data_IF_179472016184
#
_entry.id   IF_179472016184
#
_cell.length_a   1.000
_cell.length_b   1.000
_cell.length_c   1.000
_cell.angle_alpha   90.00
_cell.angle_beta   90.00
_cell.angle_gamma   90.00
#
_symmetry.space_group_name_H-M   'P 1'
#
loop_
_entity.id
_entity.type
_entity.pdbx_description
1 polymer ?
#
# COMPACT_ATOMS: atom_id res chain seq x y z
N UNK A 1 -28.36 -14.57 -0.34
CA UNK A 1 -27.22 -14.10 -1.28
C UNK A 1 -26.40 -13.36 -0.73
N UNK A 2 -25.68 -13.42 0.01
CA UNK A 2 -24.27 -12.86 0.87
C UNK A 2 -24.31 -11.40 0.26
N UNK A 3 -24.60 -10.30 0.55
CA UNK A 3 -24.29 -9.07 -0.20
C UNK A 3 -22.98 -8.62 -0.30
N UNK A 4 -22.18 -9.29 -1.08
CA UNK A 4 -20.50 -9.09 -1.30
C UNK A 4 -20.43 -7.11 -1.59
N UNK A 5 -19.86 -6.43 -1.12
CA UNK A 5 -19.44 -5.62 -1.19
C UNK A 5 -18.07 -5.29 -0.64
N UNK A 6 -17.70 -4.30 -1.55
CA UNK A 6 -16.30 -3.95 -1.07
C UNK A 6 -16.27 -2.17 -1.57
N UNK A 7 -15.32 -1.63 -0.71
CA UNK A 7 -14.82 -0.47 -0.66
C UNK A 7 -13.78 0.19 -0.87
N UNK A 8 -13.11 0.51 -1.72
CA UNK A 8 -11.75 0.66 -2.02
C UNK A 8 -11.68 2.51 -2.88
N UNK A 9 -10.46 2.82 -2.54
CA UNK A 9 -9.76 4.09 -2.86
C UNK A 9 -8.81 3.89 -4.38
N UNK A 10 -9.51 4.28 -5.23
CA UNK A 10 -8.93 3.94 -6.45
C UNK A 10 -8.31 4.91 -7.20
N UNK A 11 -8.04 5.27 -8.33
CA UNK A 11 -7.07 6.32 -9.79
C UNK A 11 -7.52 7.32 -8.67
N UNK A 12 -6.85 8.79 -9.10
CA UNK A 12 -7.22 9.86 -8.14
C UNK A 12 -7.68 10.25 -6.93
N UNK A 13 -7.15 9.16 -6.39
CA UNK A 13 -8.05 9.02 -4.75
C UNK A 13 -9.35 9.03 -4.67
N UNK A 14 -10.13 8.41 -5.57
CA UNK A 14 -11.69 8.24 -5.47
C UNK A 14 -12.00 6.88 -5.21
N UNK A 15 -12.74 7.59 -4.25
CA UNK A 15 -13.71 5.94 -3.68
C UNK A 15 -14.95 5.67 -4.69
N UNK A 16 -14.73 4.32 -4.59
CA UNK A 16 -15.30 3.46 -5.94
C UNK A 16 -16.28 2.12 -4.69
N UNK A 17 -17.28 2.37 -5.13
CA UNK A 17 -18.44 0.73 -4.32
C UNK A 17 -18.27 -0.27 -5.54
N UNK A 18 -18.07 -1.75 -4.92
CA UNK A 18 -18.26 -2.80 -6.01
C UNK A 18 -19.03 -3.70 -4.99
N UNK A 19 -20.43 -4.35 -6.06
CA UNK A 19 -20.96 -5.55 -5.18
C UNK A 19 -21.20 -6.12 -6.15
N UNK A 20 -20.86 -7.64 -6.12
CA UNK A 20 -20.94 -8.75 -6.76
C UNK A 20 -20.14 -8.45 -7.77
N UNK A 21 -18.96 -7.94 -7.76
CA UNK A 21 -18.13 -8.16 -8.94
C UNK A 21 -18.55 -6.69 -9.87
N UNK A 22 -19.78 -5.89 -9.98
CA UNK A 22 -19.75 -5.37 -10.54
C UNK A 22 -19.73 -3.46 -9.54
N UNK A 23 -19.07 -2.61 -10.52
CA UNK A 23 -19.06 -1.28 -9.89
C UNK A 23 -20.65 -0.17 -9.71
N UNK A 24 -20.85 -0.05 -8.47
CA UNK A 24 -22.34 0.71 -8.24
C UNK A 24 -22.21 2.27 -7.90
N UNK A 25 -21.05 2.64 -7.47
CA UNK A 25 -20.37 3.98 -7.34
C UNK A 25 -19.55 4.01 -7.59
N UNK A 26 -19.11 5.76 -8.12
CA UNK A 26 -17.87 6.82 -8.11
C UNK A 26 -17.82 7.79 -7.81
N UNK A 27 -16.97 7.80 -6.73
CA UNK A 27 -17.13 9.46 -6.47
C UNK A 27 -16.14 9.91 -7.63
N UNK A 28 -16.03 11.32 -7.43
CA UNK A 28 -15.51 12.51 -8.23
C UNK A 28 -14.04 12.31 -7.94
N UNK A 29 -12.94 12.47 -8.58
CA UNK A 29 -11.36 12.14 -8.78
C UNK A 29 -11.17 13.37 -7.86
N UNK A 30 -9.90 13.69 -7.00
CA UNK A 30 -9.54 14.16 -6.35
C UNK A 30 -7.93 14.82 -7.01
N UNK A 31 -7.52 14.58 -7.90
CA UNK A 31 -6.43 15.10 -8.79
C UNK A 31 -6.82 14.81 -9.76
N UNK A 32 -6.03 15.69 -10.96
CA UNK A 32 -6.08 15.79 -12.27
C UNK A 32 -5.34 14.65 -13.06
N UNK A 33 -4.20 14.27 -12.80
CA UNK A 33 -3.02 13.47 -13.19
C UNK A 33 -2.75 12.32 -12.36
N UNK A 34 -1.91 11.48 -12.45
CA UNK A 34 -1.09 10.69 -11.78
C UNK A 34 0.16 10.00 -12.63
N UNK A 35 1.11 10.36 -12.47
CA UNK A 35 2.34 9.77 -13.60
C UNK A 35 2.20 8.31 -13.72
N UNK A 36 1.64 7.41 -12.80
CA UNK A 36 1.67 6.30 -12.98
C UNK A 36 1.01 5.64 -13.79
N UNK A 37 -0.34 6.42 -14.00
CA UNK A 37 -1.17 6.15 -14.52
C UNK A 37 -1.44 6.83 -16.15
N UNK A 38 -0.57 7.88 -16.19
CA UNK A 38 -0.42 8.82 -16.94
C UNK A 38 0.73 7.67 -18.17
N UNK A 39 1.40 6.91 -17.34
CA UNK A 39 2.69 6.36 -18.22
C UNK A 39 2.03 4.99 -18.27
N UNK A 40 1.32 4.21 -17.58
CA UNK A 40 1.24 2.71 -18.09
C UNK A 40 -0.53 2.83 -18.69
N UNK A 41 -0.63 4.02 -18.83
CA UNK A 41 -2.58 3.53 -19.60
C UNK A 41 -2.80 5.22 -20.04
N UNK A 42 -2.11 5.87 -20.45
CA UNK A 42 -1.74 6.89 -20.95
C UNK A 42 -3.50 7.87 -20.72
N UNK A 43 -3.58 8.24 -19.21
CA UNK A 43 -4.44 8.64 -18.78
C UNK A 43 -3.91 9.96 -18.62
N UNK A 44 -4.35 11.65 -19.28
CA UNK A 44 -3.57 12.79 -19.21
C UNK A 44 -4.75 13.44 -18.28
N UNK A 45 -5.94 13.03 -17.86
CA UNK A 45 -6.81 13.98 -17.20
C UNK A 45 -7.88 13.15 -16.69
N UNK A 46 -7.32 13.31 -15.03
CA UNK A 46 -8.59 11.65 -14.59
C UNK A 46 -9.82 12.16 -14.64
N UNK A 47 -10.88 11.38 -15.67
CA UNK A 47 -12.31 11.07 -15.38
C UNK A 47 -12.77 9.78 -14.59
N UNK A 48 -14.12 10.25 -14.57
CA UNK A 48 -15.01 9.02 -13.88
C UNK A 48 -14.89 7.73 -14.86
N UNK A 49 -14.94 8.11 -16.40
CA UNK A 49 -14.77 6.85 -17.16
C UNK A 49 -13.41 6.60 -17.27
N UNK A 50 -12.45 7.02 -16.95
CA UNK A 50 -10.95 6.49 -17.16
C UNK A 50 -11.15 5.52 -15.52
N UNK A 51 -11.58 5.86 -14.69
CA UNK A 51 -11.62 5.62 -13.13
C UNK A 51 -12.41 4.08 -13.41
N UNK A 52 -13.78 3.93 -14.37
CA UNK A 52 -14.33 2.94 -14.27
C UNK A 52 -13.67 2.22 -15.18
N UNK A 53 -13.49 2.33 -16.02
CA UNK A 53 -12.68 1.49 -17.32
C UNK A 53 -10.81 0.75 -16.92
N UNK A 54 -10.44 1.44 -16.02
CA UNK A 54 -9.50 0.94 -14.76
C UNK A 54 -9.38 -0.20 -14.09
N UNK A 55 -11.08 0.47 -13.29
CA UNK A 55 -11.44 -0.72 -12.67
C UNK A 55 -12.41 -1.92 -13.02
N UNK A 56 -13.37 -1.76 -13.76
CA UNK A 56 -13.36 -2.61 -15.01
C UNK A 56 -12.39 -3.84 -15.42
N UNK A 57 -11.37 -2.71 -15.98
CA UNK A 57 -10.02 -3.87 -16.24
C UNK A 57 -9.52 -4.47 -15.30
N UNK A 58 -9.41 -4.07 -13.58
CA UNK A 58 -8.64 -5.01 -13.29
C UNK A 58 -9.64 -5.78 -12.60
N UNK A 59 -10.75 -6.26 -12.18
CA UNK A 59 -12.00 -6.64 -12.04
C UNK A 59 -11.86 -7.80 -13.36
N UNK A 60 -11.72 -7.78 -14.55
CA UNK A 60 -11.51 -8.87 -15.59
C UNK A 60 -10.26 -9.29 -15.50
N UNK A 61 -9.05 -8.89 -15.77
CA UNK A 61 -7.61 -9.04 -15.75
C UNK A 61 -7.20 -10.07 -14.54
N UNK A 62 -8.00 -9.83 -13.19
CA UNK A 62 -6.93 -10.08 -12.48
C UNK A 62 -8.13 -10.70 -10.79
N UNK A 63 -9.06 -10.37 -11.54
CA UNK A 63 -10.90 -10.76 -10.36
C UNK A 63 -10.72 -9.82 -9.26
N UNK A 64 -10.30 -8.46 -9.18
CA UNK A 64 -10.27 -7.98 -8.18
C UNK A 64 -12.02 -7.60 -7.55
N UNK A 65 -11.85 -7.79 -6.26
CA UNK A 65 -13.50 -7.84 -5.40
C UNK A 65 -14.26 -9.41 -5.90
N UNK A 66 -13.74 -9.87 -6.79
CA UNK A 66 -14.10 -11.19 -7.49
C UNK A 66 -13.89 -12.77 -6.36
N UNK A 67 -14.69 -13.55 -6.29
CA UNK A 67 -14.11 -15.00 -6.14
C UNK A 67 -12.71 -15.53 -6.90
N UNK A 68 -12.81 -15.18 -8.30
CA UNK A 68 -11.49 -15.19 -9.26
C UNK A 68 -10.27 -14.50 -9.09
N UNK A 69 -9.98 -13.73 -7.71
CA UNK A 69 -9.34 -12.83 -7.53
C UNK A 69 -7.69 -14.16 -7.41
N UNK A 70 -7.07 -13.23 -8.35
CA UNK A 70 -5.37 -13.58 -8.70
C UNK A 70 -4.52 -13.16 -7.25
N UNK A 71 -3.95 -14.13 -6.87
CA UNK A 71 -3.62 -13.77 -5.66
C UNK A 71 -1.82 -14.18 -5.49
N UNK A 72 -1.26 -14.08 -6.60
CA UNK A 72 0.27 -14.52 -6.65
C UNK A 72 0.77 -13.78 -7.96
N UNK A 73 0.88 -12.78 -7.85
CA UNK A 73 2.08 -12.29 -9.31
C UNK A 73 3.23 -11.32 -8.91
N UNK A 74 3.79 -11.13 -10.72
CA UNK A 74 5.53 -10.60 -10.22
C UNK A 74 5.12 -9.44 -10.07
N UNK A 75 6.69 -8.38 -10.15
CA UNK A 75 6.62 -7.21 -10.05
C UNK A 75 5.67 -6.36 -11.23
N UNK A 76 5.29 -5.18 -10.45
CA UNK A 76 4.64 -4.75 -11.61
C UNK A 76 4.81 -3.06 -11.48
N UNK A 77 6.09 -2.69 -10.62
CA UNK A 77 6.38 -1.27 -10.68
C UNK A 77 8.17 -1.70 -10.18
N UNK A 78 9.20 -0.99 -10.47
CA UNK A 78 10.47 -1.01 -10.51
C UNK A 78 10.64 -0.83 -8.83
N UNK A 79 9.72 0.17 -8.69
CA UNK A 79 10.27 0.57 -6.68
C UNK A 79 8.79 0.74 -6.66
N UNK A 80 8.16 0.53 -5.71
CA UNK A 80 6.68 0.53 -4.75
C UNK A 80 6.71 -0.16 -3.44
N UNK A 81 5.81 0.06 -2.88
CA UNK A 81 5.80 -0.29 -1.47
C UNK A 81 5.78 -2.10 -1.22
N UNK A 82 4.81 -2.45 -2.53
CA UNK A 82 4.60 -4.06 -2.77
C UNK A 82 6.17 -4.99 -3.27
N UNK A 83 6.69 -4.13 -3.91
CA UNK A 83 8.15 -4.75 -4.54
C UNK A 83 9.04 -4.05 -3.68
N UNK A 84 8.54 -3.28 -2.56
CA UNK A 84 10.39 -3.59 -1.32
C UNK A 84 9.44 -4.55 -0.74
N UNK A 85 8.62 -4.66 -0.46
CA UNK A 85 8.04 -5.53 0.61
C UNK A 85 8.74 -7.28 -0.02
N UNK A 86 8.60 -7.57 -1.07
CA UNK A 86 8.39 -8.60 -2.05
C UNK A 86 9.77 -9.06 -1.52
N UNK A 87 10.80 -8.24 -2.20
CA UNK A 87 12.24 -8.45 -2.62
C UNK A 87 12.46 -8.66 -0.64
N UNK A 88 12.60 -7.81 0.32
CA UNK A 88 12.86 -8.08 1.07
C UNK A 88 12.40 -9.51 1.83
N UNK A 89 11.16 -9.42 1.85
CA UNK A 89 10.81 -11.21 2.04
C UNK A 89 11.52 -12.36 1.76
N UNK A 90 11.55 -11.97 0.26
CA UNK A 90 12.79 -12.97 -0.75
C UNK A 90 13.82 -12.95 -0.03
N UNK A 91 14.46 -12.12 0.52
CA UNK A 91 16.23 -12.65 0.79
C UNK A 91 15.97 -11.96 2.30
N UNK A 92 14.82 -12.48 3.26
CA UNK A 92 14.83 -13.11 4.64
C UNK A 92 15.11 -11.73 5.35
N UNK A 93 14.58 -10.23 4.68
CA UNK A 93 15.23 -9.44 5.81
C UNK A 93 14.09 -8.60 6.56
N UNK A 94 12.66 -9.62 6.24
CA UNK A 94 11.33 -9.21 6.38
C UNK A 94 10.44 -10.95 6.72
N UNK A 95 10.28 -11.47 7.62
CA UNK A 95 9.61 -13.02 7.64
C UNK A 95 7.59 -12.73 7.16
N UNK A 96 7.36 -11.41 7.94
CA UNK A 96 5.74 -11.90 7.11
C UNK A 96 5.79 -10.34 7.12
N UNK A 97 4.55 -10.13 6.08
CA UNK A 97 4.09 -8.74 6.05
C UNK A 97 2.38 -8.73 6.23
N UNK A 98 2.05 -7.89 7.34
CA UNK A 98 0.72 -7.63 7.69
C UNK A 98 -0.08 -6.79 6.73
N UNK A 99 -0.80 -7.39 5.85
CA UNK A 99 -1.48 -6.18 4.50
C UNK A 99 -2.82 -6.16 5.05
N UNK A 100 -3.38 -5.70 3.90
CA UNK A 100 -5.09 -5.79 3.51
C UNK A 100 -5.35 -6.70 2.03
N UNK A 101 -6.67 -7.48 1.48
CA UNK A 101 -6.46 -8.46 0.74
C UNK A 101 -8.51 -7.64 0.78
N UNK A 102 -9.13 -7.20 -0.37
CA UNK A 102 -10.55 -7.08 -0.54
C UNK A 102 -11.18 -8.78 -0.60
N UNK A 103 -11.82 -9.00 -0.02
CA UNK A 103 -12.56 -10.38 0.39
C UNK A 103 -11.96 -11.17 1.99
N UNK A 104 -10.84 -10.38 2.45
CA UNK A 104 -10.41 -10.89 3.21
C UNK A 104 -10.46 -10.07 4.48
N UNK A 105 -9.85 -9.10 4.29
CA UNK A 105 -9.33 -8.04 5.57
C UNK A 105 -8.22 -7.66 5.67
N UNK A 106 -7.36 -7.76 6.70
CA UNK A 106 -6.30 -8.11 7.39
C UNK A 106 -6.02 -8.91 7.28
N UNK A 107 -4.49 -9.57 6.52
CA UNK A 107 -3.71 -10.93 6.45
C UNK A 107 -2.33 -10.70 6.63
N UNK A 108 -1.73 -12.15 6.95
CA UNK A 108 -0.40 -12.12 6.98
C UNK A 108 0.36 -12.91 5.78
N UNK A 109 1.13 -12.35 5.27
CA UNK A 109 1.99 -12.62 4.11
C UNK A 109 2.93 -13.40 4.66
N UNK A 110 3.29 -14.37 3.53
CA UNK A 110 4.90 -15.24 4.30
C UNK A 110 5.38 -15.15 2.52
N UNK A 111 4.55 -15.43 1.35
CA UNK A 111 4.85 -15.94 0.68
C UNK A 111 5.11 -14.33 -0.29
N UNK A 112 6.26 -13.88 -1.17
CA UNK A 112 6.40 -12.78 -2.03
C UNK A 112 5.59 -12.51 -2.89
N UNK A 113 5.04 -13.68 -3.91
CA UNK A 113 4.34 -13.18 -4.82
C UNK A 113 3.20 -12.69 -4.28
N UNK A 114 3.14 -13.11 -3.22
CA UNK A 114 1.62 -12.81 -2.91
C UNK A 114 1.34 -11.63 -2.02
N UNK A 115 2.93 -11.18 -1.30
CA UNK A 115 2.71 -10.06 -0.84
C UNK A 115 2.45 -8.69 -2.33
N UNK A 116 2.92 -9.09 -3.65
CA UNK A 116 2.92 -8.49 -4.83
C UNK A 116 1.91 -8.80 -5.82
N UNK A 117 0.82 -9.75 -5.25
CA UNK A 117 -0.51 -10.35 -5.98
C UNK A 117 -1.64 -9.42 -5.05
N UNK A 118 -1.79 -9.23 -3.74
CA UNK A 118 -2.27 -8.54 -2.84
C UNK A 118 -1.91 -7.61 -3.12
N UNK A 119 -1.07 -7.00 -2.74
CA UNK A 119 -0.50 -5.57 -1.75
C UNK A 119 -0.23 -4.65 -3.61
N UNK A 120 0.26 -5.32 -4.75
CA UNK A 120 0.40 -4.42 -6.31
C UNK A 120 -0.65 -3.45 -7.01
N UNK A 121 -1.73 -4.28 -6.52
CA UNK A 121 -2.99 -3.32 -7.68
C UNK A 121 -3.73 -2.87 -6.81
N UNK A 122 -3.99 -3.12 -5.70
CA UNK A 122 -4.50 -2.06 -4.51
C UNK A 122 -4.38 -0.85 -4.56
N UNK A 123 -5.16 0.17 -4.15
CA UNK A 123 -4.50 1.64 -3.23
C UNK A 123 -4.43 1.32 -2.42
N UNK A 124 -5.68 1.46 -1.83
CA UNK A 124 -6.56 1.39 -0.35
C UNK A 124 -7.95 0.75 -0.14
N UNK A 125 -7.69 -0.35 0.59
CA UNK A 125 -9.15 -0.46 0.74
C UNK A 125 -9.76 0.13 2.39
N UNK A 126 -11.32 -0.18 1.93
CA UNK A 126 -11.76 1.08 2.87
C UNK A 126 -12.54 -0.04 3.45
N UNK A 127 -13.46 -0.73 3.59
CA UNK A 127 -14.14 -1.96 3.76
C UNK A 127 -14.49 -3.15 2.90
N UNK A 128 -14.55 -4.48 3.41
CA UNK A 128 -14.85 -5.52 2.32
C UNK A 128 -15.51 -6.39 2.97
N UNK A 129 -16.11 -7.38 2.40
CA UNK A 129 -16.75 -8.40 3.07
C UNK A 129 -16.18 -9.74 2.33
N UNK A 130 -16.52 -11.28 3.12
CA UNK A 130 -15.37 -11.92 3.12
C UNK A 130 -15.98 -12.75 1.54
N UNK A 131 -15.07 -13.02 0.85
CA UNK A 131 -15.13 -13.78 -0.30
C UNK A 131 -14.48 -14.98 0.34
N UNK A 132 -15.04 -16.56 0.14
CA UNK A 132 -14.44 -17.75 0.76
C UNK A 132 -13.23 -18.24 -0.34
N UNK A 133 -13.84 -18.16 -1.56
CA UNK A 133 -12.27 -18.84 -2.53
C UNK A 133 -11.35 -18.16 -2.09
N UNK A 134 -11.06 -16.95 -1.68
CA UNK A 134 -10.32 -15.48 -1.63
C UNK A 134 -9.53 -16.28 -0.37
N UNK A 135 -10.34 -15.78 0.83
CA UNK A 135 -10.11 -16.82 2.44
C UNK A 135 -8.98 -18.09 1.92
N UNK A 136 -9.79 -18.93 1.15
CA UNK A 136 -9.35 -20.47 0.92
C UNK A 136 -7.84 -20.61 0.40
N UNK A 137 -7.60 -19.38 -0.68
CA UNK A 137 -6.19 -19.11 -1.40
C UNK A 137 -5.28 -18.70 -0.46
N UNK A 138 -5.71 -17.82 -0.06
CA UNK A 138 -4.63 -16.91 1.07
C UNK A 138 -4.34 -18.05 2.24
N UNK A 139 -5.31 -18.84 2.70
CA UNK A 139 -5.19 -19.78 3.86
C UNK A 139 -5.74 -19.36 5.39
N UNK A 140 -6.76 -19.30 5.61
CA UNK A 140 -7.67 -19.16 6.58
C UNK A 140 -6.71 -19.06 8.14
N UNK A 141 -6.02 -19.38 8.24
CA UNK A 141 -4.88 -19.74 9.54
C UNK A 141 -4.03 -17.64 9.09
N UNK A 142 -4.01 -17.49 8.26
CA UNK A 142 -3.37 -16.10 7.61
C UNK A 142 -4.29 -14.79 7.75
N UNK A 143 -5.69 -15.62 8.08
CA UNK A 143 -6.47 -14.38 7.89
C UNK A 143 -7.19 -13.83 9.26
N UNK A 144 -7.23 -12.53 9.89
CA UNK A 144 -7.44 -12.06 11.00
C UNK A 144 -8.99 -12.36 11.08
N UNK A 145 -9.49 -12.37 10.19
CA UNK A 145 -11.19 -12.44 10.78
C UNK A 145 -12.19 -12.77 9.75
N UNK A 146 -12.07 -13.61 9.39
CA UNK A 146 -12.52 -15.08 8.00
C UNK A 146 -14.27 -15.14 7.79
N UNK A 147 -14.68 -14.03 9.10
CA UNK A 147 -16.35 -13.99 9.19
C UNK A 147 -16.74 -12.48 8.75
N UNK A 148 -16.22 -12.08 9.21
CA UNK A 148 -16.24 -10.11 8.73
C UNK A 148 -14.96 -9.35 7.94
N UNK A 149 -14.32 -10.07 7.60
CA UNK A 149 -13.07 -9.63 6.84
C UNK A 149 -12.57 -8.47 7.06
N UNK A 150 -12.10 -7.97 8.68
CA UNK A 150 -11.91 -6.88 9.53
C UNK A 150 -10.61 -6.41 9.39
N UNK A 151 -10.68 -5.37 8.95
CA UNK A 151 -9.75 -4.53 8.54
C UNK A 151 -8.91 -3.79 9.59
N UNK A 152 -7.25 -4.48 10.49
CA UNK A 152 -7.09 -3.74 11.60
C UNK A 152 -5.84 -3.83 11.68
N UNK A 153 -4.94 -3.46 11.26
CA UNK A 153 -3.58 -3.75 11.14
C UNK A 153 -2.54 -4.20 12.49
N UNK A 154 -3.32 -3.23 13.83
CA UNK A 154 -3.00 -3.73 15.25
C UNK A 154 -3.30 -4.99 15.27
N UNK A 155 -4.12 -5.47 15.38
CA UNK A 155 -4.81 -7.27 15.32
C UNK A 155 -3.72 -7.92 14.68
N UNK A 156 -3.75 -7.59 13.22
CA UNK A 156 -2.76 -8.33 12.65
C UNK A 156 -1.55 -8.46 13.07
N UNK A 157 -0.77 -7.00 13.47
CA UNK A 157 0.76 -7.33 13.89
C UNK A 157 0.72 -8.11 15.14
N UNK A 158 -0.48 -7.97 16.73
CA UNK A 158 -0.38 -8.99 17.29
C UNK A 158 -0.91 -10.54 16.76
N UNK A 159 -1.13 -10.69 15.83
CA UNK A 159 -1.44 -12.18 15.43
C UNK A 159 -0.09 -12.70 15.19
N UNK A 160 0.60 -11.40 14.09
CA UNK A 160 2.04 -11.89 13.70
C UNK A 160 3.16 -12.07 14.96
N UNK A 161 2.87 -11.55 15.93
CA UNK A 161 3.62 -11.72 17.25
C UNK A 161 3.07 -12.94 17.75
N UNK A 162 2.14 -13.14 17.94
CA UNK A 162 1.82 -14.84 18.55
C UNK A 162 2.27 -15.87 17.63
N UNK A 163 2.60 -15.94 16.55
CA UNK A 163 2.91 -16.86 16.01
C UNK A 163 4.77 -16.93 15.78
N UNK A 164 5.30 -15.60 16.59
CA UNK A 164 6.90 -15.90 16.82
C UNK A 164 7.53 -15.01 15.57
N UNK A 165 7.29 -14.78 14.30
CA UNK A 165 7.76 -13.28 13.58
C UNK A 165 8.42 -12.62 14.29
N UNK A 166 9.49 -12.17 13.99
CA UNK A 166 10.39 -10.70 14.89
C UNK A 166 10.79 -10.04 13.63
N UNK A 167 10.62 -9.90 11.87
CA UNK A 167 10.75 -8.87 11.00
C UNK A 167 9.73 -8.49 10.33
N UNK A 168 8.82 -7.76 11.11
CA UNK A 168 7.37 -7.86 9.99
C UNK A 168 7.13 -6.56 10.23
N UNK A 169 6.79 -6.53 8.65
CA UNK A 169 6.25 -5.06 7.82
C UNK A 169 4.77 -5.11 8.37
N UNK A 170 4.54 -3.78 8.43
CA UNK A 170 2.89 -3.48 8.11
C UNK A 170 2.80 -2.08 7.12
N UNK A 171 1.61 -2.66 6.32
CA UNK A 171 1.39 -1.84 5.65
C UNK A 171 0.20 -0.70 5.69
N UNK A 172 0.00 0.60 6.00
CA UNK A 172 -1.17 1.43 6.51
C UNK A 172 -1.52 2.60 5.29
N UNK A 173 -2.61 2.80 5.70
CA UNK A 173 -2.44 4.62 5.70
C UNK A 173 -2.53 5.15 6.14
N UNK A 174 -2.65 6.76 6.16
CA UNK A 174 -2.21 7.51 6.93
C UNK A 174 -3.65 7.79 7.71
N UNK A 175 -3.35 7.17 8.66
CA UNK A 175 -3.86 7.38 10.26
C UNK A 175 -3.64 7.75 12.06
N UNK A 176 -4.12 7.67 12.49
CA UNK A 176 -3.55 7.21 13.73
C UNK A 176 -3.23 5.82 14.31
N UNK A 177 -3.51 5.14 13.10
CA UNK A 177 -3.20 3.45 13.39
C UNK A 177 -1.69 3.39 13.44
N UNK A 178 -0.74 4.54 12.78
CA UNK A 178 0.92 4.55 13.04
C UNK A 178 1.24 4.52 13.88
N UNK A 179 0.49 5.51 14.87
CA UNK A 179 1.08 6.32 15.79
C UNK A 179 0.77 4.44 17.11
N UNK A 180 -0.26 4.26 17.12
CA UNK A 180 -0.39 2.96 17.56
C UNK A 180 0.18 1.57 17.53
N UNK A 181 0.64 1.55 16.02
CA UNK A 181 1.63 0.34 15.91
C UNK A 181 2.66 0.63 15.96
N UNK A 182 3.77 1.62 16.29
CA UNK A 182 4.89 2.39 16.77
C UNK A 182 5.08 2.20 18.30
N UNK A 183 3.86 2.16 18.76
CA UNK A 183 3.59 2.68 20.47
C UNK A 183 3.73 1.12 20.87
N UNK A 184 3.20 0.04 19.95
CA UNK A 184 3.00 -1.32 20.64
C UNK A 184 4.05 -1.67 21.45
N UNK A 185 4.13 -2.26 22.34
CA UNK A 185 4.95 -3.03 23.32
C UNK A 185 5.42 -4.32 22.17
N UNK A 186 7.30 -4.49 22.21
CA UNK A 186 7.26 -5.87 21.65
C UNK A 186 8.20 -6.17 21.86
N UNK A 187 9.11 -7.34 22.09
CA UNK A 187 10.24 -7.89 22.68
C UNK A 187 11.83 -7.30 22.18
N UNK A 188 12.71 -6.84 22.60
CA UNK A 188 14.10 -6.31 22.02
C UNK A 188 14.35 -6.94 20.67
N UNK A 189 13.93 -8.48 20.57
CA UNK A 189 14.36 -8.73 19.48
C UNK A 189 13.23 -8.61 18.25
N UNK A 190 12.50 -8.23 18.45
CA UNK A 190 11.09 -8.17 17.61
C UNK A 190 11.68 -6.81 16.69
N UNK A 191 11.48 -6.32 15.66
CA UNK A 191 11.57 -5.23 14.62
C UNK A 191 9.98 -5.22 13.76
N UNK A 192 9.47 -4.43 13.97
CA UNK A 192 8.25 -3.66 13.27
C UNK A 192 8.19 -2.14 12.36
N UNK A 193 8.21 -2.65 10.53
CA UNK A 193 8.51 -1.77 10.19
C UNK A 193 7.21 -1.29 9.40
N UNK A 194 7.15 0.01 9.44
CA UNK A 194 5.78 0.53 9.24
C UNK A 194 5.66 1.42 7.87
N UNK A 195 5.12 1.06 6.89
CA UNK A 195 4.97 1.51 5.44
C UNK A 195 4.08 1.91 5.14
N UNK A 196 3.96 3.55 4.82
CA UNK A 196 2.52 4.25 4.51
C UNK A 196 2.19 4.43 3.01
N UNK A 197 1.49 4.02 2.54
CA UNK A 197 1.11 4.09 1.12
C UNK A 197 -0.06 5.03 1.14
N UNK A 198 -0.22 5.44 -0.28
CA UNK A 198 -1.59 6.47 -0.73
C UNK A 198 -1.96 7.51 0.04
N UNK A 199 -0.79 8.37 0.68
CA UNK A 199 -1.14 10.13 1.20
C UNK A 199 -1.24 10.79 1.17
N UNK A 200 -2.28 10.57 -0.68
CA UNK A 200 -2.85 11.51 -1.50
C UNK A 200 -3.92 12.48 -0.42
N UNK A 201 -3.92 13.80 -0.02
CA UNK A 201 -5.07 14.53 0.94
C UNK A 201 -4.87 14.24 2.28
N UNK A 202 -3.39 14.17 2.51
CA UNK A 202 -2.85 13.56 3.94
C UNK A 202 -2.74 15.36 4.92
N UNK A 203 -3.45 15.79 5.76
CA UNK A 203 -3.70 16.47 6.29
C UNK A 203 -1.90 17.26 6.67
N UNK A 204 -1.88 18.60 6.89
CA UNK A 204 -0.78 19.14 7.10
C UNK A 204 -0.33 18.74 8.99
N UNK A 205 -1.55 18.76 9.83
CA UNK A 205 -1.12 18.12 10.82
C UNK A 205 -1.05 17.01 11.73
N UNK A 206 -1.27 16.21 10.38
CA UNK A 206 -0.65 14.56 9.87
C UNK A 206 0.12 14.42 9.62
N UNK A 207 0.94 15.32 9.41
CA UNK A 207 1.86 15.03 8.71
C UNK A 207 3.40 14.45 9.35
N UNK A 208 3.46 15.61 10.43
CA UNK A 208 4.80 15.08 11.16
C UNK A 208 4.57 13.72 12.32
N UNK A 209 3.50 13.39 12.52
CA UNK A 209 2.97 12.10 12.63
C UNK A 209 3.17 11.33 12.14
N UNK A 210 3.35 11.14 10.59
CA UNK A 210 3.74 10.20 9.98
C UNK A 210 5.19 9.91 9.87
N UNK A 211 6.38 11.22 9.76
CA UNK A 211 7.26 11.08 9.88
C UNK A 211 7.93 10.45 11.26
N UNK A 212 7.44 11.14 12.29
CA UNK A 212 8.17 10.07 13.66
C UNK A 212 7.72 9.24 13.86
N UNK A 213 7.14 8.28 13.32
CA UNK A 213 6.37 6.92 13.75
C UNK A 213 6.52 5.96 12.34
N UNK A 214 6.23 6.39 10.71
CA UNK A 214 6.49 5.35 9.93
C UNK A 214 8.06 5.50 9.44
N UNK A 215 8.67 3.95 8.69
CA UNK A 215 10.34 3.78 8.08
C UNK A 215 9.98 4.19 6.65
N UNK A 216 8.37 4.11 6.18
CA UNK A 216 9.20 4.01 4.66
C UNK A 216 7.20 5.02 4.61
N UNK A 217 7.41 6.14 3.35
CA UNK A 217 6.13 7.20 2.88
C UNK A 217 6.50 6.83 1.07
N UNK A 218 5.11 7.12 1.08
CA UNK A 218 4.76 7.35 -0.44
C UNK A 218 4.42 8.34 -0.58
N UNK A 219 5.04 9.59 -1.45
CA UNK A 219 4.78 11.02 -1.40
C UNK A 219 3.12 11.03 -2.07
N UNK A 220 2.83 9.87 -2.91
CA UNK A 220 1.53 10.27 -3.98
C UNK A 220 1.29 11.73 -4.58
N UNK A 221 0.24 12.10 -4.67
CA UNK A 221 -0.04 13.49 -4.73
C UNK A 221 -0.28 14.47 -3.68
N UNK A 222 0.49 14.00 -2.51
CA UNK A 222 0.20 14.91 -1.36
C UNK A 222 1.42 15.92 -1.15
N UNK A 223 1.07 17.15 -1.29
CA UNK A 223 1.17 18.67 -1.17
C UNK A 223 1.71 18.60 0.56
N UNK A 224 1.09 18.00 1.01
CA UNK A 224 1.66 18.47 3.16
C UNK A 224 2.99 17.34 2.67
N UNK A 225 3.20 16.03 2.38
CA UNK A 225 3.65 15.32 2.75
C UNK A 225 5.13 15.51 2.25
N UNK A 226 5.38 16.06 0.60
CA UNK A 226 6.25 16.67 -0.47
C UNK A 226 7.17 17.56 0.65
N UNK A 227 6.10 18.82 0.77
CA UNK A 227 6.77 19.78 1.42
C UNK A 227 7.64 19.89 2.66
N UNK A 228 6.80 18.87 3.64
CA UNK A 228 7.69 18.39 4.51
C UNK A 228 8.60 17.59 4.52
N UNK A 229 8.69 16.63 3.58
CA UNK A 229 10.00 15.70 3.31
C UNK A 229 11.17 16.98 2.47
N UNK A 230 10.63 18.33 1.68
CA UNK A 230 11.84 18.86 1.50
C UNK A 230 12.58 19.46 2.56
N UNK A 231 11.59 19.95 4.08
CA UNK A 231 12.32 21.00 5.02
C UNK A 231 13.24 19.98 5.99
N UNK A 232 12.58 18.26 5.78
CA UNK A 232 13.72 17.79 6.75
C UNK A 232 14.61 16.89 5.98
N UNK A 233 14.37 16.21 4.90
CA UNK A 233 15.19 16.08 3.60
C UNK A 233 16.07 14.38 4.07
N UNK A 234 14.39 13.59 4.08
CA UNK A 234 15.07 11.94 4.01
C UNK A 234 15.64 11.69 3.01
N UNK A 235 16.40 10.46 3.18
CA UNK A 235 15.83 9.23 2.11
C UNK A 235 15.22 9.66 1.32
N UNK A 236 15.49 9.12 -0.16
CA UNK A 236 14.27 8.78 -1.16
C UNK A 236 14.75 8.39 -2.62
N UNK A 237 13.98 7.69 -2.56
CA UNK A 237 13.80 7.32 -4.38
C UNK A 237 12.75 7.98 -5.39
N UNK A 238 13.50 7.71 -6.45
CA UNK A 238 11.77 8.27 -7.65
C UNK A 238 11.70 9.72 -7.70
N UNK A 239 10.93 10.24 -8.44
CA UNK A 239 10.54 11.71 -8.84
C UNK A 239 8.64 11.81 -9.24
N UNK A 240 8.83 10.79 -9.44
CA UNK A 240 7.24 10.78 -9.95
C UNK A 240 6.15 10.56 -8.97
N UNK A 241 6.41 9.71 -8.11
CA UNK A 241 5.98 9.17 -7.17
C UNK A 241 7.22 9.18 -6.17
N UNK A 242 7.19 10.15 -5.29
CA UNK A 242 8.68 9.95 -4.59
C UNK A 242 8.39 8.75 -3.28
N UNK A 243 9.65 7.68 -2.90
CA UNK A 243 9.24 6.82 -1.90
C UNK A 243 10.47 7.36 -0.81
N UNK A 244 9.90 8.03 0.70
CA UNK A 244 10.97 8.45 1.15
C UNK A 244 11.05 7.36 2.25
N UNK A 245 12.04 7.15 2.88
CA UNK A 245 12.77 6.30 3.67
C UNK A 245 13.11 7.59 5.22
N UNK A 246 12.36 7.01 6.24
CA UNK A 246 12.34 8.23 7.13
C UNK A 246 13.28 7.58 8.15
N UNK A 247 13.55 5.86 8.90
CA UNK A 247 14.01 5.88 9.62
C UNK A 247 15.32 4.70 8.39
N UNK A 248 16.68 4.60 9.39
CA UNK A 248 17.81 3.72 8.66
C UNK A 248 17.46 2.22 8.16
N UNK A 249 16.64 1.70 8.99
CA UNK A 249 15.65 0.30 8.84
C UNK A 249 14.96 0.48 7.38
N UNK A 250 14.08 1.90 7.17
CA UNK A 250 13.58 1.86 5.88
C UNK A 250 14.40 2.26 5.22
N UNK A 251 15.49 2.68 4.90
CA UNK A 251 16.82 3.16 4.05
C UNK A 251 17.12 1.59 3.78
N UNK A 252 17.44 0.78 4.91
CA UNK A 252 18.03 -0.36 4.42
C UNK A 252 17.10 -1.47 3.56
N UNK A 253 16.01 -1.09 4.09
CA UNK A 253 14.69 -2.04 3.33
C UNK A 253 14.40 -1.44 2.02
N UNK A 254 14.44 0.06 1.79
CA UNK A 254 14.50 0.65 0.30
C UNK A 254 15.67 0.10 -0.60
N UNK A 255 17.05 0.26 -0.04
CA UNK A 255 18.53 -0.02 -0.85
C UNK A 255 18.15 -1.24 -1.19
N UNK A 256 18.19 -2.56 -0.11
CA UNK A 256 17.92 -4.15 -0.83
C UNK A 256 17.38 -3.79 -1.64
N UNK A 257 15.60 -3.36 -2.05
CA UNK A 257 15.12 -3.51 -3.08
C UNK A 257 15.63 -2.78 -4.32
N UNK A 258 16.83 -1.11 -4.35
CA UNK A 258 17.31 -0.93 -5.45
C UNK A 258 18.53 -1.86 -5.62
N UNK A 259 19.24 -2.32 -4.79
CA UNK A 259 20.05 -3.84 -5.11
C UNK A 259 19.70 -4.85 -6.25
N UNK A 260 18.62 -5.35 -5.68
CA UNK A 260 17.66 -5.93 -6.63
C UNK A 260 17.63 -5.87 -7.97
N UNK A 261 16.89 -4.64 -8.40
CA UNK A 261 16.97 -4.12 -9.40
C UNK A 261 18.05 -3.57 -10.32
N UNK A 262 19.28 -3.69 -9.51
CA UNK A 262 20.63 -2.85 -9.94
C UNK A 262 20.75 -1.30 -10.13
N UNK A 263 19.72 -0.84 -8.88
CA UNK A 263 19.97 0.58 -8.98
C UNK A 263 20.84 1.19 -8.11
N UNK A 264 21.17 2.64 -8.04
CA UNK A 264 21.91 2.85 -7.20
C UNK A 264 21.11 3.08 -5.72
N UNK A 265 21.68 3.29 -4.43
CA UNK A 265 21.20 3.63 -3.09
C UNK A 265 20.40 4.75 -3.13
N UNK A 266 19.50 4.99 -2.30
CA UNK A 266 18.69 5.72 -1.78
C UNK A 266 19.96 7.55 -1.48
N UNK A 267 18.92 8.28 -1.97
CA UNK A 267 19.93 9.59 -1.68
C UNK A 267 18.80 10.56 -0.55
N UNK A 268 19.65 11.19 -0.09
CA UNK A 268 19.25 12.72 1.02
C UNK A 268 19.66 14.09 0.27
N UNK A 269 19.62 13.74 -1.66
CA UNK A 269 19.77 14.87 -2.40
C UNK A 269 18.64 15.45 -2.34
N UNK A 270 18.68 16.56 -2.77
CA UNK A 270 17.02 17.85 -2.69
C UNK A 270 17.92 19.48 -3.71
N UNK A 271 17.35 19.75 -4.95
CA UNK A 271 15.73 19.33 -5.36
C UNK A 271 15.53 18.34 -6.10
N UNK A 272 14.21 17.64 -5.89
CA UNK A 272 13.41 16.84 -6.15
C UNK A 272 13.05 17.71 -7.71
N UNK A 273 12.42 16.83 -8.98
CA UNK A 273 11.77 17.16 -9.86
C UNK A 273 10.72 17.45 -9.72
N UNK A 274 9.53 18.35 -9.41
CA UNK A 274 8.17 18.60 -8.97
C UNK A 274 7.36 18.58 -10.11
N UNK A 275 7.67 18.88 -11.53
CA UNK A 275 7.13 18.69 -12.82
C UNK A 275 6.97 17.10 -12.99
N UNK A 276 7.67 16.43 -12.96
CA UNK A 276 7.17 14.92 -13.10
C UNK A 276 6.38 14.84 -11.62
N UNK A 277 5.77 15.37 -10.99
CA UNK A 277 4.76 14.86 -9.71
C UNK A 277 3.47 15.01 -10.29
N UNK A 278 2.31 14.15 -9.30
CA UNK A 278 0.62 14.42 -9.94
C UNK A 278 0.63 15.65 -9.91
N UNK A 279 -0.44 15.96 -11.01
CA UNK A 279 -1.00 17.29 -10.87
C UNK A 279 -2.11 17.45 -10.30
N UNK A 280 -2.35 18.92 -9.66
CA UNK A 280 -3.05 19.26 -8.52
C UNK A 280 -2.55 18.60 -7.37
N UNK A 281 -1.46 18.84 -6.90
CA UNK A 281 -1.09 18.03 -5.63
C UNK A 281 -1.94 18.93 -4.44
N UNK A 282 -2.27 18.19 -3.42
CA UNK A 282 -3.59 18.16 -2.32
C UNK A 282 -3.22 17.77 -1.20
#
# INVERSE_FOLDING_TARGET
>A
MTNDEHVIEALGKTRITIKNGKITDIQEPSIDYCPIFGKYHNIEHITKEDIRKNIEYRIDDFGMCTKNRVLKMDDMLSVGISEILRSNLEQGNIDCVVGACEGVGTVLLTDPDMVQGVGGRVSGLVSTTPIKEIIDGVGIDNVLDSKKATLNPLEGLKMALSRGFKNIAVTVLPSEMIKLLREYPVDDDVNVFILVAHTTKTKKEDVKMLFDNADIITACASKNVIEYAQSVKPYYYGNSVPIYAISEEGKRLLDSRLECIGKPPSVRDYPQDLSKMARKLI
#
